data_IF_943150417356
#
_entry.id   IF_943150417356
#
_cell.length_a   1.000
_cell.length_b   1.000
_cell.length_c   1.000
_cell.angle_alpha   90.00
_cell.angle_beta   90.00
_cell.angle_gamma   90.00
#
_symmetry.space_group_name_H-M   'P 1'
#
loop_
_entity.id
_entity.type
_entity.pdbx_description
1 polymer ?
#
# COMPACT_ATOMS: atom_id res chain seq x y z
N UNK A 1 -0.37 -13.77 22.57
CA UNK A 1 0.75 -14.63 21.64
C UNK A 1 -0.89 -15.35 21.02
N UNK A 2 -1.14 -15.31 20.14
CA UNK A 2 -2.15 -15.38 18.81
C UNK A 2 -0.79 -16.06 17.92
N UNK A 3 -0.96 -17.37 18.46
CA UNK A 3 -0.55 -18.47 17.61
C UNK A 3 -0.51 -18.15 15.69
N UNK A 4 1.10 -18.14 15.65
CA UNK A 4 1.08 -17.95 13.77
C UNK A 4 0.75 -19.27 13.65
N UNK A 5 -0.28 -19.80 13.45
CA UNK A 5 -0.74 -21.13 12.79
C UNK A 5 -0.28 -20.99 11.14
N UNK A 6 1.00 -21.27 10.83
CA UNK A 6 1.15 -21.40 9.95
C UNK A 6 0.48 -23.37 8.85
N UNK A 7 -0.45 -23.21 8.12
CA UNK A 7 -0.23 -24.07 7.45
C UNK A 7 -1.79 -24.53 7.12
N UNK A 8 -2.83 -24.07 7.40
CA UNK A 8 -4.13 -24.00 7.43
C UNK A 8 -5.25 -22.99 6.63
N UNK A 9 -5.15 -23.46 5.14
CA UNK A 9 -5.25 -21.98 4.39
C UNK A 9 -7.17 -23.22 4.31
N UNK A 10 -7.95 -21.93 4.70
CA UNK A 10 -9.79 -22.36 4.14
C UNK A 10 -10.61 -23.02 5.35
N UNK A 11 -9.72 -22.86 6.75
CA UNK A 11 -10.82 -23.37 7.55
C UNK A 11 -11.32 -23.10 8.92
N UNK A 12 -12.15 -23.86 9.83
CA UNK A 12 -12.64 -23.28 10.68
C UNK A 12 -12.12 -21.89 11.56
N UNK A 13 -10.70 -22.35 11.54
CA UNK A 13 -9.46 -21.45 12.71
C UNK A 13 -9.75 -19.74 11.82
N UNK A 14 -9.59 -19.85 10.37
CA UNK A 14 -9.97 -18.77 10.16
C UNK A 14 -10.70 -17.74 9.75
N UNK A 15 -11.85 -18.99 10.12
CA UNK A 15 -13.69 -18.18 10.33
C UNK A 15 -13.61 -17.52 11.94
N UNK A 16 -12.75 -18.45 12.93
CA UNK A 16 -12.95 -17.79 14.36
C UNK A 16 -11.62 -16.72 14.81
N UNK A 17 -11.34 -16.62 13.91
CA UNK A 17 -10.07 -14.89 14.04
C UNK A 17 -11.08 -14.41 12.96
N UNK A 18 -11.49 -14.48 12.31
CA UNK A 18 -12.57 -13.39 11.32
C UNK A 18 -13.44 -12.82 12.47
N UNK A 19 -14.25 -13.84 12.83
CA UNK A 19 -14.90 -13.52 14.09
C UNK A 19 -14.88 -12.99 15.43
N UNK A 20 -13.63 -13.06 15.70
CA UNK A 20 -12.61 -12.61 16.76
C UNK A 20 -12.30 -11.26 16.77
N UNK A 21 -12.69 -10.69 15.33
CA UNK A 21 -11.59 -9.46 15.28
C UNK A 21 -12.90 -8.71 15.02
N UNK A 22 -14.10 -9.18 14.67
CA UNK A 22 -15.16 -8.60 13.88
C UNK A 22 -15.97 -7.82 15.31
N UNK A 23 -15.94 -8.38 17.04
CA UNK A 23 -16.41 -8.82 17.73
C UNK A 23 -15.51 -7.73 18.17
N UNK A 24 -14.30 -6.77 18.18
CA UNK A 24 -13.71 -5.90 18.81
C UNK A 24 -13.96 -4.59 18.28
N UNK A 25 -14.82 -4.54 17.46
CA UNK A 25 -15.69 -3.01 16.80
C UNK A 25 -16.36 -2.63 18.29
N UNK A 26 -17.43 -3.66 18.59
CA UNK A 26 -18.56 -2.97 19.63
C UNK A 26 -17.49 -2.61 21.35
N UNK A 27 -16.20 -3.20 21.18
CA UNK A 27 -15.42 -2.64 22.18
C UNK A 27 -15.23 -1.46 22.05
N UNK A 28 -14.12 -1.50 21.03
CA UNK A 28 -13.72 -0.32 20.90
C UNK A 28 -14.74 1.07 20.46
N UNK A 29 -15.43 0.69 19.40
CA UNK A 29 -16.24 1.87 18.76
C UNK A 29 -17.83 1.64 19.35
N UNK A 30 -18.48 0.92 19.82
CA UNK A 30 -20.17 0.55 19.59
C UNK A 30 -20.71 1.79 20.64
N UNK A 31 -19.87 2.79 20.92
CA UNK A 31 -20.65 3.86 21.77
C UNK A 31 -19.79 5.48 20.37
N UNK A 32 -19.94 4.77 19.64
CA UNK A 32 -19.54 6.54 18.56
C UNK A 32 -20.39 5.89 17.29
N UNK A 33 -20.93 7.11 16.68
CA UNK A 33 -21.80 6.86 15.33
C UNK A 33 -20.51 7.68 14.46
N UNK A 34 -20.84 7.20 13.46
CA UNK A 34 -19.71 7.50 12.33
C UNK A 34 -20.43 7.33 10.89
N UNK A 35 -20.14 8.60 10.48
CA UNK A 35 -21.09 8.87 8.57
C UNK A 35 -20.67 8.05 8.08
N UNK A 36 -19.03 7.29 7.78
CA UNK A 36 -18.22 6.00 7.02
C UNK A 36 -17.47 5.75 7.63
N UNK A 37 -17.13 4.52 7.33
CA UNK A 37 -15.43 4.09 7.97
C UNK A 37 -14.99 4.22 6.37
N UNK A 38 -13.20 4.35 6.28
CA UNK A 38 -12.78 3.47 5.50
C UNK A 38 -11.03 3.07 5.67
N UNK A 39 -11.05 2.07 5.29
CA UNK A 39 -10.14 1.06 5.27
C UNK A 39 -9.20 1.77 4.76
N UNK A 40 -8.13 2.51 4.38
CA UNK A 40 -7.30 3.19 3.67
C UNK A 40 -6.54 2.54 3.09
N UNK A 41 -5.47 1.79 3.80
CA UNK A 41 -4.44 0.45 3.87
C UNK A 41 -4.98 -0.27 3.55
N UNK A 42 -5.85 -0.86 3.52
CA UNK A 42 -6.46 -2.15 2.55
C UNK A 42 -6.13 -3.25 3.02
N UNK A 43 -5.05 -3.95 3.26
CA UNK A 43 -4.67 -5.05 3.84
C UNK A 43 -4.30 -5.73 5.22
N UNK A 44 -4.19 -4.92 5.72
CA UNK A 44 -4.28 -5.56 7.36
C UNK A 44 -5.26 -5.90 7.86
N UNK A 45 -5.22 -7.75 8.32
CA UNK A 45 -6.45 -8.43 8.31
C UNK A 45 -7.23 -7.76 9.42
N UNK A 46 -6.45 -7.68 10.93
CA UNK A 46 -7.58 -7.32 11.85
C UNK A 46 -7.77 -6.09 11.69
N UNK A 47 -7.44 -4.78 10.91
CA UNK A 47 -8.20 -3.63 10.43
C UNK A 47 -9.55 -3.73 9.78
N UNK A 48 -9.31 -5.09 8.53
CA UNK A 48 -9.85 -5.60 7.82
C UNK A 48 -11.15 -5.50 8.07
N UNK A 49 -11.31 -7.20 9.28
CA UNK A 49 -12.22 -7.70 9.82
C UNK A 49 -12.87 -7.15 11.03
N UNK A 50 -12.13 -5.92 11.18
CA UNK A 50 -13.16 -4.79 12.55
C UNK A 50 -13.40 -4.44 11.91
N UNK A 51 -13.21 -3.38 10.55
CA UNK A 51 -14.46 -2.91 10.03
C UNK A 51 -15.33 -3.44 9.38
N UNK A 52 -15.56 -4.53 9.23
CA UNK A 52 -16.72 -4.89 8.60
C UNK A 52 -17.88 -5.00 9.40
N UNK A 53 -17.72 -4.90 10.72
CA UNK A 53 -19.03 -4.65 11.72
C UNK A 53 -19.20 -3.21 12.03
N UNK A 54 -19.10 -1.96 11.47
CA UNK A 54 -19.41 -0.86 11.42
C UNK A 54 -20.63 -0.83 10.53
N UNK A 55 -22.15 -0.24 11.56
CA UNK A 55 -23.55 0.16 11.08
C UNK A 55 -23.25 0.91 10.02
N UNK A 56 -22.73 1.52 9.70
CA UNK A 56 -22.37 2.76 8.69
C UNK A 56 -21.93 2.18 7.09
N UNK A 57 -21.93 3.09 6.05
CA UNK A 57 -21.26 2.67 4.61
C UNK A 57 -19.60 2.34 4.81
N UNK A 58 -19.26 1.56 4.28
CA UNK A 58 -17.88 0.86 4.47
C UNK A 58 -17.30 1.07 3.18
N UNK A 59 -15.87 1.75 2.85
CA UNK A 59 -14.81 1.14 1.94
C UNK A 59 -13.32 1.00 2.53
N UNK A 60 -13.18 0.30 1.15
CA UNK A 60 -11.52 -0.46 1.05
C UNK A 60 -11.04 -0.14 0.12
N UNK A 61 -9.83 0.60 0.37
CA UNK A 61 -8.71 0.88 -0.30
C UNK A 61 -7.90 0.34 -0.88
N UNK A 62 -7.69 0.01 -2.13
CA UNK A 62 -6.42 -0.56 -2.65
C UNK A 62 -5.33 -0.23 -3.15
N UNK A 63 -3.94 -0.12 -2.36
CA UNK A 63 -2.94 0.55 -2.85
C UNK A 63 -1.79 -0.40 -3.68
N UNK A 64 -1.98 -1.63 -3.86
CA UNK A 64 -1.34 -2.47 -4.11
C UNK A 64 -2.12 -3.84 -5.09
N UNK A 65 -0.94 -4.27 -6.09
CA UNK A 65 -1.71 -5.93 -6.55
C UNK A 65 -1.80 -7.25 -5.64
N UNK A 66 -3.22 -6.77 -4.86
CA UNK A 66 -3.36 -7.65 -4.10
C UNK A 66 -3.21 -9.55 -4.31
N UNK A 67 -3.30 -9.87 -5.08
CA UNK A 67 -3.27 -10.52 -5.84
C UNK A 67 -1.68 -11.46 -5.56
N UNK A 68 -0.54 -10.19 -6.10
CA UNK A 68 1.07 -10.81 -5.58
C UNK A 68 1.22 -10.64 -4.74
N UNK A 69 0.14 -9.66 -3.38
CA UNK A 69 0.51 -9.63 -1.99
C UNK A 69 0.28 -10.51 -1.30
N UNK A 70 -0.96 -11.34 -1.61
CA UNK A 70 -1.09 -12.83 -1.27
C UNK A 70 0.07 -14.05 -1.59
N UNK A 71 -0.20 -13.89 -3.18
CA UNK A 71 0.62 -15.39 -3.33
C UNK A 71 1.95 -15.05 -3.39
N UNK A 72 3.11 -14.20 -3.65
CA UNK A 72 4.09 -13.88 -3.46
C UNK A 72 4.89 -13.18 -2.07
N UNK A 73 4.31 -12.36 -1.09
CA UNK A 73 4.57 -12.01 0.06
C UNK A 73 3.93 -13.16 1.05
N UNK A 74 3.03 -13.62 1.00
CA UNK A 74 2.25 -14.07 2.19
C UNK A 74 1.59 -13.11 2.97
N UNK A 75 1.98 -11.69 3.15
CA UNK A 75 1.29 -10.76 3.56
C UNK A 75 -0.02 -10.65 4.09
N UNK A 76 -1.14 -11.23 3.47
CA UNK A 76 -2.58 -11.19 3.35
C UNK A 76 -2.93 -12.71 3.82
N UNK A 77 -3.96 -12.82 4.29
CA UNK A 77 -5.10 -14.31 3.92
C UNK A 77 -5.82 -14.09 2.89
N UNK A 78 -5.99 -15.12 2.22
CA UNK A 78 -7.05 -14.68 0.89
C UNK A 78 -8.41 -14.89 0.95
N UNK A 79 -8.55 -15.68 1.96
CA UNK A 79 -10.33 -15.66 2.69
C UNK A 79 -10.69 -14.66 3.37
N UNK A 80 -9.83 -13.46 3.91
CA UNK A 80 -10.03 -12.57 4.81
C UNK A 80 -10.44 -11.54 3.59
N UNK A 81 -10.07 -11.27 2.99
CA UNK A 81 -9.58 -10.90 1.61
C UNK A 81 -10.96 -10.63 0.34
N UNK A 82 -11.12 -11.79 0.31
CA UNK A 82 -12.51 -11.97 -0.45
C UNK A 82 -13.47 -11.89 0.71
N UNK A 83 -13.92 -12.12 1.78
CA UNK A 83 -15.02 -11.64 2.67
C UNK A 83 -15.40 -10.43 2.86
N UNK A 84 -13.92 -9.87 2.80
CA UNK A 84 -13.84 -8.34 2.89
C UNK A 84 -14.40 -7.22 1.54
N UNK A 85 -14.24 -7.86 0.73
CA UNK A 85 -14.51 -7.66 -1.00
C UNK A 85 -16.29 -7.67 -0.89
N UNK A 86 -16.46 -8.67 -0.35
CA UNK A 86 -18.03 -9.53 -0.48
C UNK A 86 -18.91 -7.78 0.30
N UNK A 87 -18.32 -7.97 1.78
CA UNK A 87 -18.97 -7.13 3.14
C UNK A 87 -18.85 -5.81 3.07
N UNK A 88 -17.53 -5.14 2.00
CA UNK A 88 -17.77 -3.73 2.05
C UNK A 88 -18.47 -2.97 1.29
N UNK A 89 -19.21 -1.97 1.02
CA UNK A 89 -19.73 -1.08 0.21
C UNK A 89 -19.41 -0.68 -1.06
N UNK A 90 -17.97 -0.07 -0.74
CA UNK A 90 -17.22 0.34 -2.18
C UNK A 90 -15.50 0.10 -2.01
N UNK A 91 -15.10 -0.43 -2.92
CA UNK A 91 -14.15 -0.99 -3.36
C UNK A 91 -13.37 -0.14 -4.06
N UNK A 92 -12.43 0.83 -3.60
CA UNK A 92 -11.15 1.75 -4.32
C UNK A 92 -10.05 1.72 -4.46
N UNK A 93 -9.48 1.04 -5.42
CA UNK A 93 -8.26 1.13 -6.48
C UNK A 93 -8.18 2.44 -6.31
N UNK A 94 -6.54 2.51 -6.33
CA UNK A 94 -5.78 3.98 -6.76
C UNK A 94 -5.38 3.65 -8.18
N UNK A 95 -5.62 3.08 -9.16
CA UNK A 95 -5.11 2.63 -10.50
C UNK A 95 -6.17 1.16 -10.64
N UNK A 96 -6.74 1.78 -12.14
CA UNK A 96 -7.13 0.43 -13.05
C UNK A 96 -6.78 -0.44 -13.61
N UNK A 97 -5.52 -0.53 -13.31
CA UNK A 97 -4.81 -1.75 -13.24
C UNK A 97 -4.67 -2.89 -12.20
N UNK A 98 -5.66 -2.29 -10.80
CA UNK A 98 -5.69 -3.51 -9.80
C UNK A 98 -6.95 -3.58 -9.61
N UNK A 99 -7.74 -3.36 -10.85
CA UNK A 99 -9.24 -3.61 -10.56
C UNK A 99 -9.45 -4.97 -11.14
N UNK A 100 -8.68 -5.90 -12.02
CA UNK A 100 -8.72 -7.08 -12.74
C UNK A 100 -7.81 -7.77 -11.89
N UNK A 101 -7.12 -7.88 -11.00
CA UNK A 101 -6.86 -8.81 -9.24
C UNK A 101 -7.76 -9.19 -8.78
N UNK A 102 -8.61 -8.23 -8.37
CA UNK A 102 -8.90 -7.97 -7.35
C UNK A 102 -10.83 -8.39 -7.80
N UNK A 103 -11.43 -8.47 -8.94
CA UNK A 103 -12.30 -9.21 -9.57
C UNK A 103 -12.10 -10.37 -10.06
N UNK A 104 -10.97 -10.56 -10.75
CA UNK A 104 -10.38 -11.89 -11.06
C UNK A 104 -10.06 -13.62 -9.89
N UNK A 105 -9.15 -12.89 -8.92
CA UNK A 105 -8.58 -13.74 -8.21
C UNK A 105 -9.89 -13.99 -6.71
N UNK A 106 -10.27 -12.59 -6.41
CA UNK A 106 -11.48 -12.66 -5.16
C UNK A 106 -12.69 -12.02 -5.35
N UNK A 107 -13.09 -12.43 -6.58
CA UNK A 107 -14.42 -12.14 -6.93
C UNK A 107 -15.17 -11.18 -6.08
N UNK A 108 -14.63 -10.10 -6.54
CA UNK A 108 -15.32 -8.52 -5.82
C UNK A 108 -16.14 -7.76 -7.17
N UNK A 109 -17.34 -7.75 -6.56
CA UNK A 109 -18.37 -6.96 -7.67
C UNK A 109 -17.95 -5.96 -8.23
N UNK A 110 -17.46 -6.01 -9.58
CA UNK A 110 -17.55 -4.52 -10.32
C UNK A 110 -18.16 -3.92 -10.42
N UNK A 111 -19.36 -3.82 -9.60
CA UNK A 111 -20.06 -2.66 -9.78
C UNK A 111 -20.00 -1.73 -8.29
N UNK A 112 -19.58 -2.06 -7.45
CA UNK A 112 -18.56 -1.34 -5.97
C UNK A 112 -17.65 -0.82 -6.48
N UNK A 113 -16.86 -1.35 -7.35
CA UNK A 113 -15.67 -0.53 -7.60
C UNK A 113 -15.34 0.51 -8.34
N UNK A 114 -14.72 1.72 -7.70
CA UNK A 114 -14.76 2.89 -8.19
C UNK A 114 -13.19 3.20 -8.08
N UNK A 115 -12.28 3.34 -9.15
CA UNK A 115 -10.80 4.20 -9.23
C UNK A 115 -10.69 5.67 -8.95
N UNK A 116 -10.31 5.63 -7.57
CA UNK A 116 -9.72 7.21 -6.90
C UNK A 116 -8.27 7.24 -6.58
N UNK A 117 -7.56 7.99 -7.87
CA UNK A 117 -5.94 7.96 -7.68
C UNK A 117 -5.49 8.38 -6.81
N UNK A 118 -4.20 8.34 -6.33
CA UNK A 118 -3.72 8.96 -5.01
C UNK A 118 -3.84 10.48 -5.17
N UNK A 119 -4.05 11.50 -4.66
CA UNK A 119 -3.84 12.62 -4.35
C UNK A 119 -2.32 13.27 -4.50
N UNK A 120 -1.52 13.83 -4.90
CA UNK A 120 -0.56 14.53 -5.02
C UNK A 120 -0.53 16.37 -4.74
N UNK A 121 -0.23 16.86 -4.31
CA UNK A 121 0.00 18.44 -4.44
C UNK A 121 0.95 18.67 -5.27
N UNK A 122 1.09 18.58 -6.53
CA UNK A 122 2.00 18.82 -7.43
C UNK A 122 1.88 19.75 -8.00
N UNK A 123 1.01 20.69 -7.40
CA UNK A 123 1.48 22.71 -7.81
C UNK A 123 3.09 22.78 -6.78
N UNK A 124 3.11 22.28 -5.58
CA UNK A 124 4.15 22.51 -4.33
C UNK A 124 5.08 21.92 -5.04
N UNK A 125 4.99 20.51 -5.63
CA UNK A 125 6.50 19.79 -5.96
C UNK A 125 6.72 20.76 -7.09
N UNK A 126 5.84 21.23 -8.36
CA UNK A 126 6.60 22.49 -8.93
C UNK A 126 7.12 23.16 -8.61
N UNK A 127 6.37 24.06 -7.86
CA UNK A 127 7.03 24.96 -7.13
C UNK A 127 8.29 25.08 -6.41
N UNK A 128 8.56 23.90 -5.63
CA UNK A 128 9.88 24.14 -4.69
C UNK A 128 10.99 23.36 -5.92
N UNK A 129 10.26 22.73 -7.21
CA UNK A 129 11.70 22.24 -8.20
C UNK A 129 11.99 23.36 -8.86
N UNK A 130 11.70 24.63 -8.76
CA UNK A 130 11.88 25.67 -9.49
C UNK A 130 13.24 26.14 -8.43
N UNK A 131 13.09 25.83 -6.96
CA UNK A 131 13.91 26.85 -6.26
C UNK A 131 15.65 25.87 -6.50
N UNK A 132 16.62 26.48 -6.43
CA UNK A 132 17.99 26.22 -6.49
C UNK A 132 18.16 25.16 -5.55
N UNK A 133 19.11 23.99 -6.40
CA UNK A 133 19.80 22.82 -5.58
C UNK A 133 20.38 23.32 -4.12
N UNK A 134 20.46 23.03 -3.03
CA UNK A 134 21.46 23.40 -2.42
C UNK A 134 21.42 22.68 -1.39
N UNK A 135 22.99 22.11 -1.51
CA UNK A 135 23.19 21.14 -0.21
C UNK A 135 23.52 22.15 0.82
N UNK A 136 23.63 21.86 1.82
CA UNK A 136 23.85 22.21 3.28
C UNK A 136 23.95 21.31 4.32
N UNK A 137 24.22 21.37 5.97
CA UNK A 137 24.87 20.66 6.83
C UNK A 137 23.91 19.61 7.38
N UNK A 138 22.25 20.29 6.79
CA UNK A 138 21.21 18.91 7.31
C UNK A 138 20.73 17.79 6.18
N UNK A 139 22.19 18.03 5.24
CA UNK A 139 22.33 17.03 4.35
C UNK A 139 22.60 15.82 4.53
N UNK A 140 21.81 14.95 4.27
CA UNK A 140 22.33 13.48 4.72
C UNK A 140 22.81 12.86 3.39
N UNK A 141 24.22 12.60 3.38
CA UNK A 141 24.68 12.06 2.70
C UNK A 141 26.04 11.19 3.10
N UNK A 142 26.51 9.79 2.17
CA UNK A 142 27.63 9.13 2.09
C UNK A 142 28.91 9.92 1.46
N UNK A 143 28.56 11.04 0.52
CA UNK A 143 29.76 11.31 0.03
C UNK A 143 29.64 13.24 0.38
N UNK A 144 31.26 13.39 0.72
CA UNK A 144 31.32 15.07 0.75
C UNK A 144 30.05 15.97 0.02
N UNK A 145 29.44 17.32 0.39
CA UNK A 145 29.20 18.00 0.13
C UNK A 145 29.47 18.76 -1.38
N UNK A 146 30.82 18.80 -1.43
CA UNK A 146 31.61 19.08 -2.36
C UNK A 146 31.35 18.09 -3.76
N UNK A 147 31.69 16.84 -3.07
CA UNK A 147 31.15 15.92 -4.11
C UNK A 147 29.88 15.78 -4.66
N UNK A 148 28.73 16.04 -3.92
CA UNK A 148 27.26 16.22 -4.64
C UNK A 148 27.53 17.88 -5.39
N UNK A 149 27.94 18.60 -4.84
CA UNK A 149 28.09 19.72 -5.91
C UNK A 149 28.66 19.56 -7.29
N UNK A 150 29.42 19.35 -6.78
CA UNK A 150 30.44 18.95 -8.18
C UNK A 150 29.88 17.94 -9.44
N UNK A 151 29.05 16.66 -8.73
CA UNK A 151 28.23 15.97 -9.47
C UNK A 151 26.79 16.86 -10.53
N UNK A 152 26.66 17.70 -9.55
CA UNK A 152 25.34 18.36 -9.96
C UNK A 152 26.06 20.01 -10.84
N UNK A 153 27.55 20.62 -10.74
CA UNK A 153 27.55 21.10 -11.83
C UNK A 153 27.98 20.95 -13.21
N UNK A 154 28.19 19.49 -13.18
CA UNK A 154 28.64 18.62 -14.18
C UNK A 154 27.93 18.82 -15.54
N UNK A 155 28.41 18.54 -16.71
CA UNK A 155 27.46 18.57 -17.86
C UNK A 155 26.78 16.90 -18.04
N UNK A 156 27.31 16.24 -17.49
CA UNK A 156 27.78 14.82 -17.19
C UNK A 156 26.15 14.05 -17.54
N UNK A 157 25.23 13.27 -17.95
CA UNK A 157 23.95 13.01 -17.74
C UNK A 157 24.33 12.06 -16.04
N UNK A 158 22.59 12.93 -15.74
CA UNK A 158 22.38 12.62 -14.16
C UNK A 158 21.17 11.88 -14.14
N UNK A 159 21.58 10.53 -13.26
CA UNK A 159 20.50 9.76 -13.04
C UNK A 159 20.18 9.38 -11.44
N UNK A 160 18.59 9.89 -11.21
CA UNK A 160 18.18 9.83 -9.68
C UNK A 160 17.11 8.86 -9.33
N UNK A 161 17.20 7.83 -8.19
CA UNK A 161 16.35 6.69 -8.07
C UNK A 161 15.84 6.80 -6.70
N UNK A 162 14.68 7.51 -6.67
CA UNK A 162 14.04 7.74 -4.93
C UNK A 162 13.54 6.36 -4.46
N UNK A 163 13.41 6.08 -3.73
CA UNK A 163 12.87 4.98 -2.46
C UNK A 163 13.73 4.07 -1.74
N UNK A 164 12.62 3.20 -0.82
CA UNK A 164 13.35 2.23 -0.14
C UNK A 164 14.40 1.45 -0.70
N UNK A 165 15.28 1.29 0.18
CA UNK A 165 16.56 -0.30 -0.20
C UNK A 165 15.95 -1.08 -0.15
N UNK A 166 15.35 -1.33 -0.86
CA UNK A 166 14.22 -2.99 -0.89
C UNK A 166 14.29 -3.37 -2.63
N UNK A 167 13.94 -5.03 -2.55
CA UNK A 167 14.09 -5.73 -3.57
C UNK A 167 13.79 -5.11 -4.57
N UNK A 168 11.84 -4.68 -4.21
CA UNK A 168 11.22 -4.48 -5.29
C UNK A 168 11.25 -3.10 -5.43
N UNK A 169 12.28 -2.21 -5.31
CA UNK A 169 12.88 -0.95 -5.68
C UNK A 169 13.47 -1.20 -6.97
N UNK A 170 14.11 -2.12 -7.21
CA UNK A 170 15.01 -2.60 -8.14
C UNK A 170 16.32 -1.49 -8.20
N UNK A 171 16.92 -1.08 -7.04
CA UNK A 171 18.48 -0.06 -7.40
C UNK A 171 19.21 -0.80 -7.47
N UNK A 172 19.89 -2.62 -7.73
CA UNK A 172 20.48 -3.44 -7.61
C UNK A 172 20.33 -3.70 -9.35
N UNK A 173 19.29 -3.80 -9.49
CA UNK A 173 19.03 -3.96 -11.39
C UNK A 173 19.20 -2.29 -12.02
N UNK A 174 19.11 -1.54 -11.44
CA UNK A 174 19.52 0.21 -12.14
C UNK A 174 20.71 0.31 -11.81
N UNK A 175 21.62 -0.23 -11.02
CA UNK A 175 23.30 -0.28 -11.10
C UNK A 175 24.30 -1.26 -12.22
N UNK A 176 23.30 -2.61 -12.02
CA UNK A 176 23.63 -3.54 -12.88
C UNK A 176 23.30 -3.23 -14.38
N UNK A 177 22.46 -2.57 -14.47
CA UNK A 177 22.23 -1.98 -16.23
C UNK A 177 23.26 -0.79 -16.51
N UNK A 178 23.93 -0.13 -15.24
CA UNK A 178 24.34 1.25 -15.54
C UNK A 178 25.57 0.70 -15.71
N UNK A 179 26.64 -0.26 -15.23
CA UNK A 179 27.73 -0.96 -15.25
C UNK A 179 28.09 -1.74 -16.56
N UNK A 180 26.76 -2.12 -17.28
CA UNK A 180 26.85 -2.18 -18.90
C UNK A 180 26.95 -1.44 -19.79
N UNK A 181 26.38 -0.21 -19.44
CA UNK A 181 26.07 0.76 -20.59
C UNK A 181 27.05 1.72 -20.30
N UNK A 182 27.85 2.07 -19.52
CA UNK A 182 28.77 2.63 -19.32
C UNK A 182 30.10 1.97 -19.12
#
# INVERSE_FOLDING_TARGET
QLLKLKGHTGSWAEHRLHTAYRREWKKHFGSTEFACVIHYNGYEAYTTSLLEEAPCPRSIWIHNDMAREVHLKGNMNPYLLKEAYHTYDHIVPVSEDLIQPVVSEFGADRSRITVIHNCHNYQSVLERSLAPVAFNEDTLSNVSLETLQSVLDSDAPKFISIGRFSPEKGHKRLLDAFEQYW
#
